data_IF_541566813080
#
_entry.id   IF_541566813080
#
_cell.length_a   1.000
_cell.length_b   1.000
_cell.length_c   1.000
_cell.angle_alpha   90.00
_cell.angle_beta   90.00
_cell.angle_gamma   90.00
#
_symmetry.space_group_name_H-M   'P 1'
#
loop_
_entity.id
_entity.type
_entity.pdbx_description
1 polymer ?
#
# COMPACT_ATOMS: atom_id res chain seq x y z
N UNK A 1 -5.36 36.12 -2.38
CA UNK A 1 -3.84 36.56 -1.91
C UNK A 1 -2.90 35.93 -2.73
N UNK A 2 -2.02 36.55 -4.09
CA UNK A 2 -1.18 35.66 -4.44
C UNK A 2 -0.14 36.35 -3.78
N UNK A 3 0.78 35.25 -2.95
CA UNK A 3 2.46 36.11 -2.58
C UNK A 3 3.23 35.90 -3.25
N UNK A 4 3.51 36.78 -4.21
CA UNK A 4 4.65 37.09 -4.28
C UNK A 4 5.93 36.41 -4.49
N UNK A 5 6.47 34.98 -4.60
CA UNK A 5 7.10 33.99 -4.85
C UNK A 5 8.61 34.91 -5.16
N UNK A 6 9.82 34.57 -4.23
CA UNK A 6 10.85 34.85 -4.54
C UNK A 6 11.13 34.10 -5.27
N UNK A 7 12.51 34.62 -6.26
CA UNK A 7 13.22 33.65 -7.21
C UNK A 7 13.57 32.16 -6.10
N UNK A 8 14.34 32.20 -5.20
CA UNK A 8 14.99 31.29 -3.98
C UNK A 8 13.71 30.14 -3.78
N UNK A 9 12.56 31.03 -3.72
CA UNK A 9 11.64 30.22 -3.29
C UNK A 9 11.13 29.29 -3.63
N UNK A 10 11.47 29.70 -5.55
CA UNK A 10 10.63 28.83 -6.44
C UNK A 10 12.00 27.66 -7.35
N UNK A 11 12.97 27.64 -6.62
CA UNK A 11 13.87 26.76 -6.86
C UNK A 11 13.71 25.66 -5.69
N UNK A 12 14.10 26.87 -5.27
CA UNK A 12 14.00 25.02 -4.03
C UNK A 12 12.59 24.49 -3.69
N UNK A 13 11.46 24.88 -4.69
CA UNK A 13 9.92 24.36 -4.16
C UNK A 13 10.24 23.43 -5.60
N UNK A 14 11.19 23.86 -7.11
CA UNK A 14 10.72 23.04 -7.71
C UNK A 14 11.77 21.43 -7.42
N UNK A 15 12.85 22.02 -6.86
CA UNK A 15 13.75 20.90 -6.26
C UNK A 15 12.97 20.15 -5.49
N UNK A 16 12.09 20.84 -4.46
CA UNK A 16 11.16 19.69 -3.04
C UNK A 16 10.60 18.91 -4.12
N UNK A 17 9.48 19.37 -5.22
CA UNK A 17 8.41 18.67 -6.23
C UNK A 17 9.04 17.54 -6.43
N UNK A 18 10.45 17.70 -6.78
CA UNK A 18 11.54 16.17 -7.78
C UNK A 18 11.65 15.30 -6.89
N UNK A 19 12.11 15.87 -5.20
CA UNK A 19 12.33 14.67 -4.50
C UNK A 19 11.09 14.15 -3.80
N UNK A 20 10.14 14.78 -3.78
CA UNK A 20 9.14 14.19 -3.43
C UNK A 20 8.13 13.24 -4.56
N UNK A 21 8.58 14.14 -5.83
CA UNK A 21 8.00 13.21 -6.66
C UNK A 21 8.94 11.65 -6.98
N UNK A 22 10.31 11.54 -6.84
CA UNK A 22 10.98 10.78 -7.40
C UNK A 22 10.90 9.63 -5.71
N UNK A 23 10.77 9.93 -4.54
CA UNK A 23 10.05 9.04 -3.73
C UNK A 23 8.99 8.81 -4.12
N UNK A 24 7.63 9.12 -3.94
CA UNK A 24 6.80 8.59 -4.56
C UNK A 24 6.46 7.72 -5.58
N UNK A 25 6.75 7.90 -6.50
CA UNK A 25 7.41 6.97 -7.69
C UNK A 25 8.30 5.51 -7.46
N UNK A 26 8.97 5.83 -6.60
CA UNK A 26 9.73 4.92 -5.86
C UNK A 26 8.68 3.61 -4.99
N UNK A 27 7.97 4.12 -4.64
CA UNK A 27 7.09 3.79 -3.68
C UNK A 27 5.80 2.79 -4.76
N UNK A 28 5.43 3.66 -5.59
CA UNK A 28 4.35 3.29 -6.39
C UNK A 28 4.99 2.33 -7.36
N UNK A 29 6.04 2.42 -7.91
CA UNK A 29 6.39 1.23 -8.66
C UNK A 29 6.70 0.06 -8.54
N UNK A 30 7.02 -0.63 -7.36
CA UNK A 30 7.00 -2.28 -6.79
C UNK A 30 5.45 -2.43 -6.87
N UNK A 31 4.45 -1.63 -6.94
CA UNK A 31 3.36 -2.22 -6.74
C UNK A 31 2.28 -2.62 -8.10
N UNK A 32 3.14 -1.59 -9.16
CA UNK A 32 2.62 -1.91 -10.13
C UNK A 32 3.26 -3.22 -10.61
N UNK A 33 4.14 -2.95 -10.53
CA UNK A 33 5.16 -4.38 -10.74
C UNK A 33 4.37 -5.20 -10.80
N UNK A 34 4.19 -5.68 -9.00
CA UNK A 34 3.47 -6.93 -8.34
C UNK A 34 2.11 -6.90 -8.67
N UNK A 35 1.40 -5.38 -9.61
CA UNK A 35 0.37 -5.99 -9.86
C UNK A 35 0.26 -6.75 -11.68
N UNK A 36 0.87 -6.59 -12.14
CA UNK A 36 1.49 -6.90 -13.91
C UNK A 36 1.88 -8.37 -13.32
N UNK A 37 2.62 -8.78 -12.57
CA UNK A 37 3.03 -9.84 -12.25
C UNK A 37 1.75 -10.99 -11.73
N UNK A 38 0.84 -10.55 -10.95
CA UNK A 38 -0.19 -11.20 -10.47
C UNK A 38 -1.63 -11.38 -11.61
N UNK A 39 -1.08 -10.56 -12.48
CA UNK A 39 -1.99 -10.79 -14.26
C UNK A 39 -1.48 -11.36 -15.07
N UNK A 40 -0.67 -11.95 -14.92
CA UNK A 40 0.76 -12.37 -16.09
C UNK A 40 0.30 -13.91 -16.21
N UNK A 41 0.49 -14.79 -16.69
CA UNK A 41 0.77 -16.23 -16.59
C UNK A 41 1.44 -17.09 -15.77
N UNK A 42 1.39 -17.80 -15.11
CA UNK A 42 2.55 -18.33 -14.69
C UNK A 42 3.74 -18.33 -14.94
N UNK A 43 3.92 -18.97 -16.27
CA UNK A 43 5.02 -19.15 -16.83
C UNK A 43 6.06 -17.95 -17.17
N UNK A 44 4.90 -17.09 -17.72
CA UNK A 44 5.23 -15.57 -17.83
C UNK A 44 5.88 -15.30 -16.91
N UNK A 45 5.28 -15.02 -15.54
CA UNK A 45 6.07 -14.26 -15.19
C UNK A 45 7.10 -15.15 -13.72
N UNK A 46 7.16 -16.54 -13.72
CA UNK A 46 8.62 -17.49 -13.37
C UNK A 46 9.62 -16.83 -13.99
N UNK A 47 9.67 -16.96 -15.81
CA UNK A 47 10.40 -16.57 -16.66
C UNK A 47 10.85 -14.89 -16.63
N UNK A 48 10.17 -14.31 -15.91
CA UNK A 48 10.76 -12.51 -15.76
C UNK A 48 10.99 -11.89 -16.79
N UNK A 49 9.85 -11.93 -17.61
CA UNK A 49 9.11 -11.51 -19.14
C UNK A 49 8.69 -10.26 -18.25
N UNK A 50 7.97 -10.54 -17.21
CA UNK A 50 6.78 -9.21 -16.46
C UNK A 50 8.04 -7.90 -16.48
N UNK A 51 7.58 -6.93 -17.39
CA UNK A 51 8.64 -5.27 -16.54
C UNK A 51 7.44 -4.68 -16.61
N UNK A 52 6.67 -3.72 -17.19
CA UNK A 52 5.34 -2.96 -16.81
C UNK A 52 4.65 -3.29 -16.92
N UNK A 53 4.14 -3.61 -18.13
CA UNK A 53 2.81 -4.38 -18.41
C UNK A 53 2.82 -5.73 -18.10
N UNK A 54 1.40 -6.32 -18.03
CA UNK A 54 0.94 -8.06 -17.97
C UNK A 54 1.78 -8.73 -19.06
N UNK A 55 1.85 -9.93 -19.03
CA UNK A 55 2.69 -10.28 -20.78
C UNK A 55 1.82 -11.65 -20.29
N UNK A 56 0.95 -11.83 -21.62
CA UNK A 56 -0.04 -13.06 -21.28
C UNK A 56 -1.20 -12.82 -20.17
N UNK A 57 -2.48 -12.21 -20.14
CA UNK A 57 -3.30 -11.80 -19.42
C UNK A 57 -3.90 -12.96 -18.54
N UNK A 58 -3.97 -13.09 -17.77
CA UNK A 58 -4.64 -14.45 -16.76
C UNK A 58 -5.03 -14.39 -15.53
N UNK A 59 -5.88 -14.90 -15.11
CA UNK A 59 -6.49 -14.75 -13.92
C UNK A 59 -6.76 -16.29 -12.85
N UNK A 60 -6.14 -16.89 -14.00
CA UNK A 60 -5.95 -18.62 -13.24
C UNK A 60 -5.43 -18.76 -11.82
N UNK A 61 -4.20 -17.80 -11.78
CA UNK A 61 -3.86 -17.67 -10.56
C UNK A 61 -4.80 -17.21 -9.38
N UNK A 62 -5.61 -16.11 -9.58
CA UNK A 62 -6.52 -15.64 -8.55
C UNK A 62 -7.77 -17.30 -8.54
N UNK A 63 -8.05 -17.66 -9.32
CA UNK A 63 -8.90 -18.90 -9.31
C UNK A 63 -8.33 -19.62 -8.27
N UNK A 64 -7.42 -20.18 -8.55
CA UNK A 64 -6.37 -21.39 -8.23
C UNK A 64 -6.41 -20.79 -6.25
N UNK A 65 -5.98 -19.53 -5.91
CA UNK A 65 -6.30 -18.90 -4.39
C UNK A 65 -7.27 -18.77 -3.75
N UNK A 66 -8.59 -18.91 -4.62
CA UNK A 66 -10.18 -18.44 -4.09
C UNK A 66 -10.60 -20.33 -4.15
N UNK A 67 -10.16 -21.14 -4.61
CA UNK A 67 -10.65 -22.55 -4.67
C UNK A 67 -9.70 -22.84 -3.17
N UNK A 68 -8.80 -22.48 -2.95
CA UNK A 68 -7.94 -23.28 -1.66
C UNK A 68 -8.61 -23.12 -0.28
N UNK A 69 -8.70 -23.48 0.16
CA UNK A 69 -9.41 -23.45 1.88
C UNK A 69 -8.49 -22.57 2.64
N UNK A 70 -7.19 -23.12 2.90
CA UNK A 70 -6.22 -22.61 3.55
C UNK A 70 -5.94 -21.31 3.25
N UNK A 71 -6.27 -20.61 2.06
CA UNK A 71 -5.95 -19.35 1.94
C UNK A 71 -7.13 -18.82 2.46
N UNK A 72 -8.43 -18.76 2.17
CA UNK A 72 -9.44 -18.66 2.77
C UNK A 72 -9.75 -18.08 3.81
N UNK A 73 -9.29 -18.98 4.83
CA UNK A 73 -9.51 -19.36 6.52
C UNK A 73 -8.02 -18.23 6.80
N UNK A 74 -7.56 -18.65 6.25
CA UNK A 74 -5.59 -17.58 6.35
C UNK A 74 -5.99 -16.27 6.33
N UNK A 75 -7.02 -15.83 5.50
CA UNK A 75 -7.78 -14.15 5.04
C UNK A 75 -8.37 -13.77 6.16
N UNK A 76 -9.73 -14.55 6.47
CA UNK A 76 -10.32 -14.72 7.72
C UNK A 76 -9.98 -14.42 8.75
N UNK A 77 -8.85 -15.16 9.68
CA UNK A 77 -8.15 -15.40 10.48
C UNK A 77 -7.17 -13.66 10.84
N UNK A 78 -6.54 -13.35 9.44
CA UNK A 78 -5.90 -12.35 9.42
C UNK A 78 -6.48 -10.92 9.59
N UNK A 79 -8.02 -10.65 8.76
CA UNK A 79 -8.81 -9.66 8.71
C UNK A 79 -9.06 -9.78 9.93
N UNK A 80 -9.72 -10.89 10.58
CA UNK A 80 -10.61 -11.07 12.10
C UNK A 80 -9.86 -10.44 13.61
N UNK A 81 -8.19 -10.71 13.26
CA UNK A 81 -7.55 -10.32 14.36
C UNK A 81 -7.28 -8.94 14.10
N UNK A 82 -7.30 -8.51 13.13
CA UNK A 82 -6.94 -7.16 12.50
C UNK A 82 -7.95 -5.96 12.91
N UNK A 83 -9.27 -6.44 12.78
CA UNK A 83 -10.67 -5.81 13.34
C UNK A 83 -10.56 -6.15 14.97
N UNK A 84 -10.47 -7.19 15.41
CA UNK A 84 -10.60 -7.13 16.51
C UNK A 84 -9.63 -6.40 17.39
N UNK A 85 -8.30 -6.74 16.87
CA UNK A 85 -7.18 -6.15 17.82
C UNK A 85 -7.94 -4.48 17.74
N UNK A 86 -7.68 -4.31 16.69
CA UNK A 86 -7.93 -2.59 16.46
C UNK A 86 -9.25 -2.15 17.16
N UNK A 87 -10.40 -2.83 17.53
CA UNK A 87 -11.55 -2.23 18.60
C UNK A 87 -11.04 -2.18 20.15
N UNK A 88 -10.79 -3.47 19.64
CA UNK A 88 -9.55 -3.80 21.83
C UNK A 88 -8.93 -3.24 22.04
N UNK A 89 -8.38 -2.71 21.13
CA UNK A 89 -6.89 -1.73 20.99
C UNK A 89 -7.74 -0.12 21.18
N UNK A 90 -8.32 0.48 20.62
CA UNK A 90 -8.64 1.39 20.75
C UNK A 90 -9.49 1.57 22.02
N UNK A 91 -10.31 1.04 22.16
CA UNK A 91 -11.16 0.74 23.67
C UNK A 91 -10.09 1.11 24.59
N UNK A 92 -8.98 0.13 24.75
CA UNK A 92 -8.20 -0.16 25.83
C UNK A 92 -7.30 1.69 26.00
N UNK A 93 -7.08 2.42 24.61
CA UNK A 93 -6.16 3.42 24.58
C UNK A 93 -7.22 4.52 25.11
N UNK A 94 -8.39 4.54 25.02
CA UNK A 94 -9.48 5.76 25.12
C UNK A 94 -9.85 5.87 26.49
N UNK A 95 -9.73 4.70 27.49
CA UNK A 95 -10.24 4.53 28.43
C UNK A 95 -9.02 4.63 29.55
N UNK A 96 -7.81 4.21 29.09
CA UNK A 96 -6.83 4.82 29.08
C UNK A 96 -6.03 6.00 29.56
N UNK A 97 -5.85 6.80 27.94
CA UNK A 97 -5.67 8.38 27.37
C UNK A 97 -6.15 9.32 27.79
N UNK A 98 -8.06 8.85 28.11
CA UNK A 98 -8.98 10.07 28.42
C UNK A 98 -8.37 10.68 30.28
N UNK A 99 -8.19 9.62 31.16
CA UNK A 99 -8.09 10.48 32.32
C UNK A 99 -6.80 10.88 32.38
N UNK A 100 -6.12 10.26 31.59
CA UNK A 100 -4.68 10.92 31.89
C UNK A 100 -4.38 12.42 31.18
N UNK A 101 -4.96 12.96 30.46
CA UNK A 101 -4.91 13.75 29.53
C UNK A 101 -5.99 14.83 30.41
N UNK A 102 -6.65 14.35 31.54
CA UNK A 102 -7.28 15.39 32.57
C UNK A 102 -6.08 15.28 33.38
N UNK A 103 -5.38 16.69 33.55
CA UNK A 103 -4.37 16.86 34.70
C UNK A 103 -5.61 17.89 35.56
N UNK A 104 -5.46 16.85 36.45
CA UNK A 104 -6.39 17.89 37.66
C UNK A 104 -4.95 18.96 37.66
#
# INVERSE_FOLDING_TARGET
MKVKQSVPYRIFSLFNWLVLGTVALSCVFPIIHILAISLSDSTSARAGFVSFLPVNFSLEAYQYLLIKKDFINSLSVSFTRVVAGSVINMIMIVLTAYPLSKTT
#
